data_IF_654587525479
#
_entry.id   IF_654587525479
#
_cell.length_a   1.000
_cell.length_b   1.000
_cell.length_c   1.000
_cell.angle_alpha   90.00
_cell.angle_beta   90.00
_cell.angle_gamma   90.00
#
_symmetry.space_group_name_H-M   'P 1'
#
loop_
_entity.id
_entity.type
_entity.pdbx_description
1 polymer ?
#
# COMPACT_ATOMS: atom_id res chain seq x y z
N UNK A 1 -25.40 40.36 -18.83
CA UNK A 1 -24.16 39.83 -19.78
C UNK A 1 -23.59 38.55 -19.17
N UNK A 2 -23.79 37.46 -19.80
CA UNK A 2 -23.71 35.83 -19.16
C UNK A 2 -22.50 35.38 -19.99
N UNK A 3 -21.63 35.36 -19.45
CA UNK A 3 -20.60 34.40 -19.79
C UNK A 3 -20.64 32.66 -19.38
N UNK A 4 -21.07 32.37 -20.67
CA UNK A 4 -21.16 30.72 -20.46
C UNK A 4 -19.60 30.39 -20.95
N UNK A 5 -18.85 29.93 -19.84
CA UNK A 5 -17.96 29.12 -19.90
C UNK A 5 -18.42 27.61 -20.00
N UNK A 6 -17.97 27.38 -21.49
CA UNK A 6 -18.56 25.33 -21.84
C UNK A 6 -16.62 25.08 -21.10
N UNK A 7 -16.22 24.50 -20.72
CA UNK A 7 -15.46 24.16 -20.07
C UNK A 7 -15.05 22.36 -20.68
N UNK A 8 -14.78 22.00 -21.90
CA UNK A 8 -14.44 20.90 -22.53
C UNK A 8 -13.86 20.07 -21.80
N UNK A 9 -13.94 18.83 -20.68
CA UNK A 9 -13.41 18.07 -20.74
C UNK A 9 -13.39 16.45 -22.05
N UNK A 10 -13.66 16.85 -23.22
CA UNK A 10 -12.92 15.69 -23.64
C UNK A 10 -11.39 15.24 -23.09
N UNK A 11 -11.88 14.48 -22.31
CA UNK A 11 -10.73 13.50 -21.29
C UNK A 11 -10.41 12.88 -22.44
N UNK A 12 -9.24 12.64 -22.87
CA UNK A 12 -8.41 11.53 -23.46
C UNK A 12 -8.11 10.84 -22.20
N UNK A 13 -9.21 9.64 -21.93
CA UNK A 13 -9.08 8.39 -20.68
C UNK A 13 -6.99 7.91 -21.47
N UNK A 14 -6.33 8.59 -20.63
CA UNK A 14 -5.11 7.66 -20.86
C UNK A 14 -5.43 6.80 -19.67
N UNK A 15 -5.62 5.43 -19.82
CA UNK A 15 -5.57 4.69 -18.70
C UNK A 15 -4.17 4.47 -18.29
N UNK A 16 -3.66 5.25 -17.55
CA UNK A 16 -2.41 5.52 -16.73
C UNK A 16 -2.89 4.41 -15.84
N UNK A 17 -2.76 2.89 -15.73
CA UNK A 17 -2.76 2.54 -14.20
C UNK A 17 -2.59 3.13 -13.14
N UNK A 18 -3.52 3.08 -12.43
CA UNK A 18 -3.21 3.61 -10.83
C UNK A 18 -2.52 2.81 -10.08
N UNK A 19 -0.69 3.34 -10.26
CA UNK A 19 -0.58 2.76 -9.18
C UNK A 19 -1.19 2.04 -7.66
N UNK A 20 -0.46 1.33 -7.38
CA UNK A 20 -0.91 0.32 -6.03
C UNK A 20 -0.78 1.74 -5.09
N UNK A 21 0.42 2.33 -5.09
CA UNK A 21 0.50 3.27 -3.93
C UNK A 21 -0.47 4.55 -4.22
N UNK A 22 -0.93 4.62 -5.18
CA UNK A 22 -2.50 5.95 -5.60
C UNK A 22 -3.87 5.47 -5.36
N UNK A 23 -3.76 3.81 -5.33
CA UNK A 23 -5.24 3.14 -5.27
C UNK A 23 -4.92 3.37 -3.52
N UNK A 24 -4.32 2.70 -2.68
CA UNK A 24 -4.22 2.75 -1.11
C UNK A 24 -4.06 4.45 -1.05
N UNK A 25 -3.97 5.40 -1.71
CA UNK A 25 -4.10 6.82 -0.70
C UNK A 25 -5.44 7.43 -1.08
N UNK A 26 -6.55 6.79 -1.76
CA UNK A 26 -7.67 7.50 -2.31
C UNK A 26 -8.46 6.80 -1.40
N UNK A 27 -8.09 5.37 -0.69
CA UNK A 27 -9.09 4.96 0.49
C UNK A 27 -7.93 4.22 1.61
N UNK A 28 -7.91 5.30 1.95
CA UNK A 28 -6.61 5.06 3.16
C UNK A 28 -6.60 4.10 4.21
N UNK A 29 -8.01 4.03 4.66
CA UNK A 29 -8.01 3.24 5.78
C UNK A 29 -9.68 2.22 5.14
N UNK A 30 -9.38 0.91 5.93
CA UNK A 30 -10.05 0.07 5.72
C UNK A 30 -9.96 -1.03 7.18
N UNK A 31 -11.22 -1.62 7.57
CA UNK A 31 -11.66 -2.22 8.51
C UNK A 31 -11.99 -3.89 8.39
N UNK A 32 -11.39 -4.93 8.23
CA UNK A 32 -12.59 -6.36 7.90
C UNK A 32 -12.26 -7.17 8.93
N UNK A 33 -13.70 -7.70 9.44
CA UNK A 33 -14.16 -8.38 10.34
C UNK A 33 -14.55 -9.86 9.24
N UNK A 34 -14.26 -11.24 10.36
CA UNK A 34 -13.99 -12.54 9.25
C UNK A 34 -13.49 -12.38 7.58
N UNK A 35 -12.69 -11.48 7.19
CA UNK A 35 -12.63 -11.09 5.47
C UNK A 35 -13.92 -10.67 4.96
N UNK A 36 -14.55 -9.55 5.62
CA UNK A 36 -15.54 -9.04 5.08
C UNK A 36 -15.62 -7.30 5.35
N UNK A 37 -15.34 -6.35 4.80
CA UNK A 37 -15.29 -5.05 4.44
C UNK A 37 -16.58 -4.69 6.10
N UNK A 38 -15.70 -4.17 6.74
CA UNK A 38 -16.73 -2.99 7.70
C UNK A 38 -16.53 -1.72 7.93
N UNK A 39 -17.36 -1.01 8.83
CA UNK A 39 -17.43 0.01 8.81
C UNK A 39 -16.43 0.70 9.93
N UNK A 40 -16.31 -0.19 10.83
CA UNK A 40 -14.98 -0.51 12.06
C UNK A 40 -14.63 -1.97 12.68
N UNK A 41 -13.94 -2.40 13.49
CA UNK A 41 -13.72 -2.94 14.42
C UNK A 41 -13.06 -2.43 15.89
N UNK A 42 -13.68 -2.96 17.15
CA UNK A 42 -12.88 -2.50 18.01
C UNK A 42 -11.32 -2.35 18.38
N UNK A 43 -10.75 -1.84 18.31
CA UNK A 43 -8.95 -2.08 18.61
C UNK A 43 -8.79 -3.10 19.49
N UNK A 44 -9.36 -2.75 20.16
CA UNK A 44 -9.15 -4.17 21.52
C UNK A 44 -9.27 -5.57 20.87
N UNK A 45 -9.47 -5.71 19.61
CA UNK A 45 -10.18 -7.19 19.57
C UNK A 45 -9.17 -7.37 17.65
N UNK A 46 -9.07 -6.01 16.99
CA UNK A 46 -8.09 -5.95 15.78
C UNK A 46 -6.53 -5.64 16.05
N UNK A 47 -6.14 -6.14 14.74
CA UNK A 47 -4.54 -5.80 14.90
C UNK A 47 -4.37 -4.45 13.98
N UNK A 48 -3.98 -3.61 13.92
CA UNK A 48 -3.77 -2.30 13.14
C UNK A 48 -2.18 -2.49 12.58
N UNK A 49 -2.30 -2.45 10.99
CA UNK A 49 -1.34 -2.96 10.00
C UNK A 49 -1.00 -1.49 8.98
N UNK A 50 0.30 -0.95 9.15
CA UNK A 50 -0.13 0.44 8.76
C UNK A 50 1.39 0.14 7.25
N UNK A 51 1.02 0.55 6.25
CA UNK A 51 2.26 0.31 5.28
C UNK A 51 3.30 1.81 5.65
N UNK A 52 4.71 1.38 5.35
CA UNK A 52 5.51 2.46 4.93
C UNK A 52 5.51 3.29 3.80
N UNK A 53 5.69 4.40 3.82
CA UNK A 53 5.89 5.23 2.14
C UNK A 53 7.29 5.17 1.52
N UNK A 54 8.33 5.13 3.00
CA UNK A 54 9.77 4.95 2.45
C UNK A 54 10.05 4.01 3.37
N UNK A 55 11.42 3.76 2.76
CA UNK A 55 12.51 2.65 3.51
C UNK A 55 13.50 2.71 4.62
N UNK A 56 13.98 1.80 4.97
CA UNK A 56 14.58 2.48 6.15
C UNK A 56 15.57 3.47 5.73
N UNK A 57 16.24 3.78 4.46
CA UNK A 57 17.29 4.77 3.98
C UNK A 57 16.39 5.78 3.41
N UNK A 58 15.41 6.14 3.41
CA UNK A 58 14.26 6.93 2.76
C UNK A 58 14.45 7.20 1.40
N UNK A 59 14.48 5.97 0.62
CA UNK A 59 14.10 6.36 -0.22
C UNK A 59 12.68 6.00 -0.91
N UNK A 60 11.88 6.52 -1.65
CA UNK A 60 10.33 5.58 -2.23
C UNK A 60 10.34 4.54 -2.06
N UNK A 61 9.54 4.06 -1.26
CA UNK A 61 9.69 2.15 -1.46
C UNK A 61 7.88 2.63 -0.70
N UNK A 62 6.90 2.27 -1.30
CA UNK A 62 5.69 2.51 0.06
C UNK A 62 4.99 1.09 0.05
N UNK A 63 4.87 0.58 0.91
CA UNK A 63 4.31 -0.86 1.30
C UNK A 63 2.55 -0.69 1.79
N UNK A 64 2.32 -1.71 1.46
CA UNK A 64 0.55 -1.45 1.57
C UNK A 64 0.09 -2.88 1.97
N UNK A 65 -0.95 -3.15 3.13
CA UNK A 65 -1.85 -4.41 3.42
C UNK A 65 -2.45 -4.14 2.32
N UNK A 66 -2.55 -5.81 2.02
CA UNK A 66 -3.78 -6.24 1.40
C UNK A 66 -4.76 -7.43 1.56
N UNK A 67 -6.00 -6.83 2.02
CA UNK A 67 -6.83 -7.66 2.15
C UNK A 67 -7.57 -8.03 1.06
N UNK A 68 -7.65 -9.45 0.48
CA UNK A 68 -7.88 -9.95 -0.75
C UNK A 68 -8.19 -9.20 -1.71
N UNK A 69 -8.52 -7.90 -1.92
CA UNK A 69 -9.04 -7.21 -3.43
C UNK A 69 -8.81 -6.06 -3.56
N UNK A 70 -7.90 -4.88 -2.65
CA UNK A 70 -7.35 -4.09 -2.44
C UNK A 70 -6.10 -3.54 -1.45
N UNK A 71 -5.08 -2.24 -2.03
CA UNK A 71 -4.48 -1.95 -1.29
C UNK A 71 -5.20 -0.93 -0.02
N UNK A 72 -4.75 -0.77 1.17
CA UNK A 72 -4.62 0.21 1.63
C UNK A 72 -3.84 0.80 2.53
N UNK A 73 -3.45 2.03 2.93
CA UNK A 73 -2.21 2.45 3.72
C UNK A 73 -2.06 1.71 5.34
N UNK A 74 -3.93 1.71 5.56
CA UNK A 74 -4.01 1.55 7.33
C UNK A 74 -4.78 0.43 7.31
N UNK A 75 -4.81 -0.90 7.67
CA UNK A 75 -5.87 -1.71 7.89
C UNK A 75 -6.10 -2.21 9.51
N UNK A 76 -7.60 -2.41 9.77
CA UNK A 76 -7.74 -3.17 10.95
C UNK A 76 -8.41 -4.89 10.21
N UNK A 77 -8.13 -5.54 11.42
CA UNK A 77 -8.47 -7.08 11.31
C UNK A 77 -8.56 -7.61 12.27
N UNK A 78 -9.66 -8.00 12.25
CA UNK A 78 -10.44 -8.89 13.21
C UNK A 78 -10.90 -10.42 12.73
N UNK A 79 -10.74 -11.70 12.88
CA UNK A 79 -9.51 -12.30 14.23
C UNK A 79 -8.54 -11.50 13.76
N UNK A 80 -7.49 -11.83 14.73
CA UNK A 80 -5.84 -11.45 14.73
C UNK A 80 -5.71 -12.64 13.85
N UNK A 81 -4.97 -12.60 12.35
CA UNK A 81 -4.67 -13.14 11.39
C UNK A 81 -3.14 -13.88 12.10
N UNK A 82 -2.93 -14.74 11.40
CA UNK A 82 -1.19 -15.43 11.56
C UNK A 82 -0.30 -14.74 10.39
N UNK A 83 -0.75 -14.00 9.46
CA UNK A 83 -0.13 -13.68 8.19
C UNK A 83 -1.16 -12.45 8.13
N UNK A 84 -0.29 -11.32 7.32
CA UNK A 84 -0.76 -10.43 6.54
C UNK A 84 -0.10 -10.18 4.93
N UNK A 85 -0.92 -10.18 3.99
CA UNK A 85 -0.32 -9.75 2.52
C UNK A 85 -0.37 -8.23 2.66
N UNK A 86 1.14 -8.15 1.78
CA UNK A 86 1.36 -7.15 1.67
C UNK A 86 1.83 -6.81 0.24
N UNK A 87 1.21 -5.47 -0.33
CA UNK A 87 1.98 -5.26 -1.67
C UNK A 87 3.33 -4.26 -1.64
N UNK A 88 4.17 -4.02 -2.68
CA UNK A 88 5.03 -3.07 -2.51
C UNK A 88 5.14 -2.52 -4.07
N UNK A 89 5.65 -1.11 -3.80
CA UNK A 89 6.08 -0.56 -4.72
C UNK A 89 7.22 0.38 -4.56
N UNK A 90 8.03 0.23 -5.70
CA UNK A 90 8.94 1.39 -6.11
C UNK A 90 9.37 1.86 -7.30
N UNK A 91 9.91 3.45 -7.15
CA UNK A 91 9.76 4.09 -8.14
C UNK A 91 11.29 4.56 -8.27
N UNK A 92 12.16 4.32 -9.24
CA UNK A 92 13.75 4.77 -9.89
C UNK A 92 13.74 5.18 -11.25
N UNK A 93 14.53 5.72 -11.30
CA UNK A 93 15.50 6.40 -12.62
C UNK A 93 16.07 5.36 -13.41
N UNK A 94 15.85 4.73 -14.13
CA UNK A 94 16.96 3.73 -14.86
C UNK A 94 17.78 4.97 -16.22
N UNK A 95 18.87 4.77 -16.09
CA UNK A 95 19.38 5.16 -17.16
C UNK A 95 20.50 4.88 -17.99
N UNK A 96 19.86 4.54 -19.21
CA UNK A 96 20.24 3.68 -19.86
C UNK A 96 20.73 4.51 -21.24
N UNK A 97 22.22 4.69 -21.37
CA UNK A 97 22.76 5.53 -22.26
C UNK A 97 22.73 6.89 -21.88
N UNK A 98 22.24 7.75 -23.30
CA UNK A 98 21.71 9.17 -22.70
C UNK A 98 20.31 9.21 -22.26
N UNK A 99 19.66 8.03 -22.15
CA UNK A 99 18.35 8.11 -22.12
C UNK A 99 18.15 7.57 -20.39
N UNK A 100 16.81 8.49 -20.05
CA UNK A 100 16.51 8.67 -18.73
C UNK A 100 15.13 8.28 -18.88
N UNK A 101 14.80 6.53 -17.88
CA UNK A 101 13.27 6.21 -18.08
C UNK A 101 12.37 6.06 -16.51
N UNK A 102 11.78 6.83 -16.07
CA UNK A 102 11.16 6.13 -15.10
C UNK A 102 10.73 4.61 -14.82
N UNK A 103 10.92 3.95 -14.24
CA UNK A 103 10.89 2.67 -14.08
C UNK A 103 9.85 2.29 -12.65
N UNK A 104 8.40 1.56 -12.60
CA UNK A 104 7.93 1.21 -11.44
C UNK A 104 8.15 -0.59 -11.28
N UNK A 105 9.07 -0.61 -10.44
CA UNK A 105 8.40 -2.03 -9.47
C UNK A 105 7.46 -2.11 -8.84
N UNK A 106 6.86 -3.44 -8.97
CA UNK A 106 6.08 -3.91 -8.13
C UNK A 106 5.92 -5.15 -7.50
N UNK A 107 5.75 -5.57 -6.50
CA UNK A 107 5.30 -6.94 -6.09
C UNK A 107 4.82 -7.47 -4.68
N UNK A 108 4.54 -8.17 -4.40
CA UNK A 108 3.99 -8.74 -2.93
C UNK A 108 4.66 -10.07 -2.02
N UNK A 109 4.10 -9.99 -1.06
CA UNK A 109 4.33 -11.56 0.21
C UNK A 109 3.62 -11.25 0.99
N UNK A 110 3.90 -11.72 2.20
CA UNK A 110 3.39 -12.24 3.64
C UNK A 110 4.09 -11.64 4.79
N UNK A 111 3.73 -10.91 5.15
CA UNK A 111 4.00 -10.89 6.84
C UNK A 111 3.78 -11.57 7.66
N UNK A 112 4.43 -12.82 7.76
CA UNK A 112 4.17 -13.55 9.11
C UNK A 112 4.94 -12.63 10.56
N UNK A 113 4.05 -12.66 11.14
CA UNK A 113 4.48 -12.04 13.13
C UNK A 113 3.62 -12.90 13.71
N UNK A 114 4.06 -13.01 14.90
CA UNK A 114 3.14 -12.63 15.98
C UNK A 114 2.14 -11.94 16.52
N UNK A 115 1.06 -11.50 15.69
CA UNK A 115 0.16 -10.34 16.21
C UNK A 115 0.06 -10.74 17.27
N UNK A 116 -0.77 -9.14 17.75
CA UNK A 116 -1.33 -9.26 19.27
C UNK A 116 -2.65 -7.78 18.82
N UNK A 117 -3.90 -8.63 19.26
CA UNK A 117 -4.92 -7.54 19.51
C UNK A 117 -4.52 -6.57 20.39
N UNK A 118 -4.70 -5.10 19.67
CA UNK A 118 -4.40 -3.44 20.61
C UNK A 118 -3.29 -2.97 19.59
N UNK A 119 -2.54 -4.03 19.16
CA UNK A 119 -1.25 -3.58 18.72
C UNK A 119 -1.25 -3.13 17.51
N UNK A 120 -0.70 -1.87 17.09
CA UNK A 120 0.16 -1.28 15.78
C UNK A 120 1.44 -2.02 15.07
N UNK A 121 1.39 -2.02 13.82
CA UNK A 121 2.22 -2.89 13.03
C UNK A 121 2.98 -1.70 12.03
N UNK A 122 3.61 -1.36 11.70
CA UNK A 122 4.35 -0.97 10.68
C UNK A 122 5.35 -1.85 9.99
N UNK A 123 4.65 -1.87 8.65
CA UNK A 123 4.94 -2.87 8.04
C UNK A 123 6.36 -2.29 6.64
N UNK A 124 7.45 -2.63 6.40
CA UNK A 124 8.12 -2.33 5.11
C UNK A 124 8.16 -2.89 3.78
N UNK A 125 8.65 -2.26 2.72
CA UNK A 125 9.37 -3.64 2.17
C UNK A 125 10.54 -3.34 1.79
N UNK A 126 11.60 -4.23 0.96
CA UNK A 126 12.61 -4.38 0.80
C UNK A 126 12.40 -5.13 -0.49
N UNK A 127 12.67 -4.84 -1.81
CA UNK A 127 12.98 -4.98 -2.98
C UNK A 127 15.14 -5.56 -3.48
N UNK A 128 14.82 -6.70 -3.07
CA UNK A 128 15.98 -7.41 -3.74
C UNK A 128 16.28 -7.47 -5.56
N UNK A 129 17.32 -7.50 -6.04
CA UNK A 129 18.13 -8.20 -7.19
C UNK A 129 16.70 -9.48 -7.57
N UNK A 130 16.03 -8.73 -8.59
CA UNK A 130 15.60 -10.38 -9.21
C UNK A 130 13.90 -10.23 -8.96
N UNK A 131 13.75 -9.37 -8.30
CA UNK A 131 12.27 -9.32 -7.64
C UNK A 131 11.72 -9.74 -7.01
N UNK A 132 12.72 -9.97 -5.66
CA UNK A 132 12.43 -10.55 -4.45
C UNK A 132 11.94 -9.52 -3.77
N UNK A 133 11.17 -9.80 -3.26
CA UNK A 133 10.59 -9.27 -1.40
C UNK A 133 10.67 -9.76 -0.55
N UNK A 134 11.24 -8.43 0.32
CA UNK A 134 11.53 -9.14 2.09
C UNK A 134 10.56 -8.03 2.06
N UNK A 135 9.70 -8.67 3.41
CA UNK A 135 8.49 -7.64 4.21
C UNK A 135 8.71 -7.87 5.95
N UNK A 136 9.08 -6.76 6.64
CA UNK A 136 9.13 -7.24 7.76
C UNK A 136 8.28 -6.05 8.50
N UNK A 137 8.52 -6.05 9.28
CA UNK A 137 8.09 -5.13 10.58
C UNK A 137 8.64 -4.46 11.32
N UNK A 138 8.10 -3.31 12.06
CA UNK A 138 8.64 -2.69 13.46
C UNK A 138 7.49 -2.41 14.13
N UNK A 139 7.69 -3.79 15.37
CA UNK A 139 6.68 -3.66 15.97
C UNK A 139 7.35 -2.28 17.45
N UNK A 140 6.39 -1.70 17.53
CA UNK A 140 6.57 -0.72 19.12
C UNK A 140 5.86 -1.66 19.80
N UNK A 141 6.66 -2.31 20.62
CA UNK A 141 6.26 -2.77 21.69
C UNK A 141 5.80 -1.76 23.03
#
# INVERSE_FOLDING_TARGET
MTIKIGLLCAGSVLLAACSASMTSMLQPEASYLNRQTVASVPKSQSVTVVGSVFDESGNWMPSYPMPAYKEHKTVHIAPVPKSVPVACEQEYTETVGHLRRNVTKRGSGLLQYDFQAGRTYMVFCNIQAGDRFEIYSAGSA
#
